data_IF_972522163429
#
_entry.id   IF_972522163429
#
_cell.length_a   1.000
_cell.length_b   1.000
_cell.length_c   1.000
_cell.angle_alpha   90.00
_cell.angle_beta   90.00
_cell.angle_gamma   90.00
#
_symmetry.space_group_name_H-M   'P 1'
#
loop_
_entity.id
_entity.type
_entity.pdbx_description
1 polymer ?
#
# COMPACT_ATOMS: atom_id res chain seq x y z
N UNK A 1 -7.11 -3.53 -11.86
CA UNK A 1 -5.97 -4.03 -12.45
C UNK A 1 -5.39 -5.11 -12.02
N UNK A 2 -4.95 -6.18 -12.96
CA UNK A 2 -5.02 -7.17 -12.15
C UNK A 2 -3.76 -8.12 -11.72
N UNK A 3 -2.94 -7.25 -11.49
CA UNK A 3 -1.63 -7.10 -10.70
C UNK A 3 -1.39 -7.62 -9.38
N UNK A 4 -0.50 -8.83 -9.00
CA UNK A 4 -0.34 -8.70 -7.46
C UNK A 4 0.28 -7.83 -6.76
N UNK A 5 -0.33 -7.19 -5.61
CA UNK A 5 0.11 -6.43 -4.65
C UNK A 5 0.67 -6.60 -3.63
N UNK A 6 1.91 -6.06 -2.71
CA UNK A 6 1.99 -7.12 -1.97
C UNK A 6 2.70 -5.17 -0.91
N UNK A 7 2.48 -5.80 0.56
CA UNK A 7 2.47 -4.56 1.38
C UNK A 7 4.03 -4.84 2.47
N UNK A 8 4.86 -3.83 1.87
CA UNK A 8 6.50 -3.63 2.19
C UNK A 8 6.34 -2.75 3.60
N UNK A 9 6.91 -2.93 4.70
CA UNK A 9 6.47 -2.54 5.94
C UNK A 9 8.28 -1.96 5.70
N UNK A 10 8.95 -1.08 5.51
CA UNK A 10 10.70 -0.50 5.76
C UNK A 10 10.47 0.05 7.03
N UNK A 11 11.90 0.28 7.55
CA UNK A 11 12.20 0.92 8.63
C UNK A 11 12.04 0.25 10.34
N UNK A 12 11.94 -1.02 9.95
CA UNK A 12 12.03 -1.85 11.40
C UNK A 12 13.30 -1.24 12.48
N UNK A 13 14.15 -0.67 12.33
CA UNK A 13 15.00 -0.34 12.75
C UNK A 13 14.57 0.91 13.63
N UNK A 14 13.77 1.58 13.39
CA UNK A 14 13.44 2.67 14.38
C UNK A 14 12.52 2.31 14.83
N UNK A 15 11.89 1.16 14.84
CA UNK A 15 10.65 0.69 15.71
C UNK A 15 11.60 -0.38 16.16
N UNK A 16 11.56 -0.93 17.56
CA UNK A 16 11.36 -2.06 18.41
C UNK A 16 10.09 -2.78 18.37
N UNK A 17 9.81 -3.50 17.64
CA UNK A 17 8.59 -3.91 17.30
C UNK A 17 7.29 -3.23 17.84
N UNK A 18 7.21 -2.54 17.73
CA UNK A 18 5.80 -1.85 18.01
C UNK A 18 4.28 -2.08 17.68
N UNK A 19 3.51 -2.42 18.34
CA UNK A 19 2.31 -3.55 18.48
C UNK A 19 1.65 -2.88 17.43
N UNK A 20 1.73 -1.56 17.43
CA UNK A 20 0.95 -1.20 15.78
C UNK A 20 1.31 -1.52 14.44
N UNK A 21 2.65 -1.24 14.30
CA UNK A 21 3.14 -2.01 13.02
C UNK A 21 2.57 -3.47 12.77
N UNK A 22 2.80 -4.41 13.42
CA UNK A 22 2.35 -5.77 13.48
C UNK A 22 0.81 -5.73 12.96
N UNK A 23 -0.36 -5.57 14.02
CA UNK A 23 -1.28 -5.02 13.86
C UNK A 23 -1.12 -4.47 12.15
N UNK A 24 -1.04 -3.13 11.73
CA UNK A 24 -1.05 -2.73 10.95
C UNK A 24 -0.64 -3.86 9.16
N UNK A 25 0.19 -4.70 9.39
CA UNK A 25 0.00 -5.60 8.65
C UNK A 25 -0.78 -6.92 8.92
N UNK A 26 -1.39 -7.52 9.81
CA UNK A 26 -2.14 -8.30 9.96
C UNK A 26 -3.65 -8.42 9.52
N UNK A 27 -3.94 -6.99 9.55
CA UNK A 27 -5.13 -6.54 8.40
C UNK A 27 -4.59 -6.57 7.19
N UNK A 28 -3.61 -6.80 6.60
CA UNK A 28 -3.39 -7.12 4.79
C UNK A 28 -3.12 -8.28 4.62
N UNK A 29 -2.82 -9.63 5.69
CA UNK A 29 -2.08 -10.37 5.74
C UNK A 29 -3.64 -11.19 5.95
N UNK A 30 -4.64 -11.25 6.61
CA UNK A 30 -5.66 -11.61 7.03
C UNK A 30 -6.55 -11.30 5.69
N UNK A 31 -7.12 -10.33 4.48
CA UNK A 31 -7.36 -10.20 3.30
C UNK A 31 -6.23 -11.08 1.69
N UNK A 32 -5.29 -11.36 2.50
CA UNK A 32 -4.78 -12.42 1.23
C UNK A 32 -3.73 -11.87 0.42
N UNK A 33 -3.16 -9.93 1.17
CA UNK A 33 -1.88 -9.57 0.61
C UNK A 33 -0.55 -10.44 1.63
N UNK A 34 0.34 -10.54 0.33
CA UNK A 34 1.59 -10.86 1.18
C UNK A 34 2.13 -9.60 1.50
N UNK A 35 2.46 -9.87 2.55
CA UNK A 35 3.27 -8.70 3.64
C UNK A 35 5.03 -9.11 3.84
N UNK A 36 5.86 -7.84 3.76
CA UNK A 36 7.04 -8.47 4.70
C UNK A 36 7.65 -7.13 5.67
N UNK A 37 8.45 -7.24 6.35
CA UNK A 37 8.82 -5.97 7.33
C UNK A 37 10.31 -6.29 7.26
N UNK A 38 11.26 -5.43 6.89
CA UNK A 38 12.38 -5.24 6.47
C UNK A 38 13.18 -4.28 6.81
N UNK A 39 14.48 -3.71 6.79
CA UNK A 39 14.76 -2.30 6.62
C UNK A 39 16.07 -2.62 6.34
N UNK A 40 15.87 -1.46 5.26
CA UNK A 40 16.88 -1.32 4.00
C UNK A 40 18.52 -0.39 5.13
N UNK A 41 18.34 0.18 6.31
CA UNK A 41 19.35 0.57 7.03
C UNK A 41 20.21 -0.63 7.20
N UNK A 42 19.72 -1.51 8.35
CA UNK A 42 20.48 -2.35 8.84
C UNK A 42 20.29 -3.83 8.07
N UNK A 43 19.91 -3.83 7.24
CA UNK A 43 19.61 -4.94 5.87
C UNK A 43 18.63 -6.19 6.49
N UNK A 44 17.87 -5.85 7.55
CA UNK A 44 17.06 -7.14 7.57
C UNK A 44 15.97 -7.29 7.06
N UNK A 45 15.93 -9.37 6.85
CA UNK A 45 15.12 -9.23 5.86
C UNK A 45 15.07 -8.91 4.63
N UNK A 46 15.36 -8.45 4.26
CA UNK A 46 16.15 -7.98 2.83
C UNK A 46 16.61 -8.96 1.48
N UNK A 47 16.90 -10.16 2.27
CA UNK A 47 17.54 -11.28 0.97
C UNK A 47 15.76 -11.85 1.01
N UNK A 48 15.13 -12.03 2.22
CA UNK A 48 13.75 -12.55 1.87
C UNK A 48 13.00 -11.70 0.64
N UNK A 49 13.19 -10.21 1.14
CA UNK A 49 12.25 -9.47 0.49
C UNK A 49 12.98 -9.75 -1.59
N UNK A 50 13.91 -9.85 -0.96
CA UNK A 50 15.02 -9.89 -2.87
C UNK A 50 14.39 -11.11 -3.26
N UNK A 51 14.55 -12.25 -2.62
CA UNK A 51 13.98 -13.71 -2.97
C UNK A 51 11.96 -13.44 -3.89
N UNK A 52 11.49 -12.77 -3.01
CA UNK A 52 9.73 -12.57 -3.52
C UNK A 52 10.23 -11.69 -4.67
N UNK A 53 10.80 -10.92 -5.09
CA UNK A 53 10.89 -10.14 -6.50
C UNK A 53 11.95 -10.83 -7.99
N UNK A 54 12.40 -12.37 -7.48
CA UNK A 54 13.09 -13.16 -8.37
C UNK A 54 11.97 -13.70 -9.63
N UNK A 55 12.40 -13.14 -10.58
CA UNK A 55 11.76 -13.82 -11.86
C UNK A 55 10.39 -12.51 -12.26
N UNK A 56 10.25 -11.75 -11.53
CA UNK A 56 8.50 -10.73 -11.29
C UNK A 56 9.61 -9.44 -11.91
N UNK A 57 9.19 -8.29 -12.50
CA UNK A 57 9.01 -6.99 -13.14
C UNK A 57 8.18 -6.33 -11.97
N UNK A 58 8.61 -5.94 -10.61
CA UNK A 58 7.66 -4.90 -9.81
C UNK A 58 8.09 -3.56 -9.87
N UNK A 59 7.06 -2.73 -9.71
CA UNK A 59 6.93 -1.65 -9.36
C UNK A 59 6.85 -0.98 -7.67
N UNK A 60 7.77 -0.22 -7.45
CA UNK A 60 7.54 -0.06 -5.71
C UNK A 60 7.17 1.65 -5.56
N UNK A 61 5.72 1.73 -5.05
CA UNK A 61 4.96 2.37 -4.74
C UNK A 61 4.67 3.06 -3.21
N UNK A 62 4.66 4.14 -3.03
CA UNK A 62 4.58 4.78 -1.41
C UNK A 62 4.90 5.95 -1.57
N UNK A 63 4.55 6.35 -0.59
CA UNK A 63 5.26 8.06 -0.06
C UNK A 63 6.38 8.47 -0.17
N UNK A 64 6.69 10.14 -0.35
CA UNK A 64 7.82 10.63 0.26
C UNK A 64 8.55 10.02 1.39
N UNK A 65 10.11 9.58 1.57
CA UNK A 65 10.68 8.90 2.61
C UNK A 65 10.30 8.03 3.46
N UNK A 66 9.64 6.92 2.63
CA UNK A 66 9.45 5.71 2.99
C UNK A 66 10.13 4.77 2.85
N UNK A 67 11.03 5.12 2.23
CA UNK A 67 12.49 4.64 2.07
C UNK A 67 12.61 3.61 0.58
N UNK A 68 11.81 3.78 -0.29
CA UNK A 68 11.96 3.37 -1.35
C UNK A 68 13.50 2.86 -2.21
N UNK A 69 13.93 4.07 -2.70
CA UNK A 69 15.36 4.02 -3.21
C UNK A 69 16.76 3.75 -2.33
N UNK A 70 16.16 3.62 -0.32
CA UNK A 70 17.10 2.45 -0.05
C UNK A 70 17.08 1.05 -0.30
N UNK A 71 15.87 1.09 -0.52
CA UNK A 71 15.68 -0.50 -0.39
C UNK A 71 16.05 -0.99 -1.95
N UNK A 72 15.61 0.12 -2.81
CA UNK A 72 16.48 -0.38 -4.41
C UNK A 72 17.85 -0.46 -4.44
N UNK A 73 18.77 0.56 -3.28
CA UNK A 73 20.25 0.17 -3.57
C UNK A 73 20.18 -0.93 -2.96
N UNK A 74 19.74 -1.22 -1.90
CA UNK A 74 20.36 -2.26 -1.08
C UNK A 74 20.00 -3.88 -1.64
N UNK A 75 18.76 -3.56 -2.41
CA UNK A 75 19.00 -4.94 -3.46
C UNK A 75 19.63 -5.18 -4.42
N UNK A 76 20.33 -3.92 -4.72
CA UNK A 76 21.38 -3.95 -5.85
C UNK A 76 22.91 -3.73 -5.49
N UNK A 77 23.24 -3.93 -4.17
CA UNK A 77 24.55 -3.70 -3.63
C UNK A 77 24.96 -2.76 -4.37
N UNK A 78 24.65 -1.66 -4.45
CA UNK A 78 25.11 -0.40 -4.86
C UNK A 78 24.50 1.21 -5.19
N UNK A 79 25.16 1.63 -4.98
CA UNK A 79 24.23 3.30 -4.59
C UNK A 79 23.86 3.67 -5.79
N UNK A 80 23.36 3.27 -6.83
CA UNK A 80 23.17 3.53 -8.26
C UNK A 80 22.14 4.98 -7.88
N UNK A 81 20.98 4.41 -7.04
CA UNK A 81 20.20 5.87 -7.29
C UNK A 81 21.03 6.67 -5.60
N UNK A 82 20.94 8.15 -6.39
CA UNK A 82 21.43 8.98 -5.44
C UNK A 82 19.84 9.21 -4.22
N UNK A 83 20.13 8.46 -3.00
CA UNK A 83 20.08 8.77 -1.87
C UNK A 83 20.16 10.06 -1.01
N UNK A 84 19.80 11.07 -1.70
CA UNK A 84 20.14 11.99 -0.47
C UNK A 84 19.10 12.39 0.48
N UNK A 85 20.11 12.27 1.78
CA UNK A 85 19.58 12.72 2.94
C UNK A 85 18.56 13.47 3.41
N UNK A 86 17.61 13.34 3.95
CA UNK A 86 16.43 14.35 4.57
C UNK A 86 17.08 15.58 4.81
N UNK A 87 17.72 16.80 4.42
CA UNK A 87 17.67 17.90 4.92
C UNK A 87 17.45 18.02 6.38
N UNK A 88 17.75 18.49 7.47
CA UNK A 88 17.73 18.45 8.62
C UNK A 88 17.30 20.18 8.99
N UNK A 89 16.83 20.78 7.63
CA UNK A 89 16.50 22.32 8.07
C UNK A 89 14.87 22.35 7.71
N UNK A 90 14.44 21.97 6.91
CA UNK A 90 13.22 22.14 6.69
C UNK A 90 11.57 21.14 6.79
N UNK A 91 12.61 19.80 6.71
CA UNK A 91 11.57 18.62 6.84
C UNK A 91 10.62 18.59 5.81
N UNK A 92 11.41 19.06 4.75
CA UNK A 92 10.50 18.28 3.23
C UNK A 92 11.23 17.95 2.55
N UNK A 93 11.19 16.70 1.62
CA UNK A 93 12.03 16.08 1.30
C UNK A 93 11.97 16.35 -0.32
N UNK A 94 12.59 17.10 -1.32
CA UNK A 94 12.69 17.49 -2.85
C UNK A 94 13.21 16.22 -3.47
N UNK A 95 12.19 15.68 -4.34
CA UNK A 95 12.63 14.19 -4.70
C UNK A 95 12.96 14.67 -6.60
N UNK A 96 14.29 14.07 -6.80
CA UNK A 96 14.42 14.94 -8.26
C UNK A 96 14.26 13.25 -9.09
N UNK A 97 13.96 12.57 -9.18
CA UNK A 97 13.78 11.30 -10.36
C UNK A 97 13.23 11.51 -10.85
N UNK A 98 13.46 12.50 -12.38
CA UNK A 98 12.82 13.20 -13.05
C UNK A 98 12.16 12.05 -14.23
N UNK A 99 12.79 10.71 -14.53
CA UNK A 99 12.05 9.49 -15.27
C UNK A 99 12.28 8.34 -14.92
N UNK A 100 11.13 7.39 -15.29
CA UNK A 100 11.19 5.95 -14.22
C UNK A 100 12.26 5.25 -14.89
N UNK A 101 12.91 4.77 -14.04
CA UNK A 101 13.69 3.87 -14.72
C UNK A 101 13.79 1.89 -14.17
N UNK A 102 13.80 1.23 -15.28
CA UNK A 102 14.32 -0.38 -14.97
C UNK A 102 15.55 -0.55 -14.35
N UNK A 103 15.18 -1.51 -13.58
CA UNK A 103 16.56 -1.75 -12.69
C UNK A 103 16.72 -3.55 -12.46
N UNK A 104 18.22 -4.38 -13.36
CA UNK A 104 17.95 -5.18 -13.25
C UNK A 104 18.37 -6.01 -11.89
N UNK A 105 18.03 -6.72 -11.13
CA UNK A 105 17.96 -7.40 -9.78
C UNK A 105 19.67 -8.31 -10.01
N UNK A 106 20.11 -8.28 -8.95
CA UNK A 106 21.30 -9.42 -9.43
C UNK A 106 20.47 -10.65 -9.08
N UNK A 107 19.54 -10.89 -8.58
CA UNK A 107 19.12 -11.93 -8.50
C UNK A 107 18.14 -12.51 -9.04
N UNK A 108 18.00 -11.93 -9.90
CA UNK A 108 16.68 -11.99 -10.70
C UNK A 108 15.63 -11.09 -10.64
N UNK A 109 15.15 -10.82 -11.71
CA UNK A 109 13.57 -9.80 -12.16
C UNK A 109 14.33 -8.18 -12.09
N UNK A 110 13.39 -7.12 -12.04
CA UNK A 110 13.11 -6.05 -12.28
C UNK A 110 12.64 -5.30 -11.30
N UNK A 111 12.67 -4.43 -11.06
CA UNK A 111 12.16 -3.46 -9.92
C UNK A 111 12.20 -2.17 -11.06
N UNK A 112 11.21 -1.35 -11.13
CA UNK A 112 10.97 -0.24 -11.67
C UNK A 112 10.67 1.19 -10.57
N UNK A 113 12.01 2.37 -10.75
CA UNK A 113 11.64 2.99 -9.58
C UNK A 113 11.03 4.07 -10.35
N UNK A 114 9.97 4.40 -9.81
CA UNK A 114 8.76 5.37 -9.79
C UNK A 114 9.35 6.48 -8.83
N UNK A 115 9.34 7.84 -9.76
CA UNK A 115 9.47 8.96 -8.77
C UNK A 115 8.19 9.13 -7.44
N UNK A 116 8.74 9.21 -6.68
CA UNK A 116 7.77 9.32 -5.32
C UNK A 116 6.67 10.57 -5.25
N UNK A 117 5.41 9.37 -5.62
CA UNK A 117 4.39 10.49 -6.07
C UNK A 117 4.16 10.50 -4.49
N UNK A 118 3.91 11.89 -4.20
CA UNK A 118 3.50 12.69 -3.04
C UNK A 118 1.99 11.89 -2.49
N UNK A 119 1.34 11.92 -3.67
CA UNK A 119 -0.08 11.04 -3.63
C UNK A 119 -0.38 10.16 -4.69
N UNK A 120 0.11 8.98 -4.09
CA UNK A 120 -0.48 7.82 -5.29
C UNK A 120 -2.15 7.61 -4.53
N UNK A 121 -2.92 8.84 -5.83
CA UNK A 121 -4.01 8.52 -4.93
C UNK A 121 -5.13 7.56 -6.67
N UNK A 122 -5.05 6.56 -6.38
CA UNK A 122 -5.97 5.41 -7.73
C UNK A 122 -7.03 6.38 -8.07
N UNK A 123 -7.15 6.64 -9.81
CA UNK A 123 -8.18 7.34 -10.31
C UNK A 123 -9.29 6.52 -9.70
N UNK A 124 -10.36 7.18 -8.98
CA UNK A 124 -11.28 6.28 -8.72
C UNK A 124 -12.34 7.20 -9.74
N UNK A 125 -13.48 6.72 -10.18
CA UNK A 125 -14.23 7.33 -11.44
C UNK A 125 -15.61 7.15 -10.34
N UNK A 126 -15.75 6.14 -9.90
CA UNK A 126 -17.04 6.24 -9.10
C UNK A 126 -17.13 5.13 -7.79
N UNK A 127 -18.25 5.59 -7.25
CA UNK A 127 -18.35 5.06 -5.86
C UNK A 127 -18.18 3.57 -5.50
N UNK A 128 -18.48 2.92 -7.08
CA UNK A 128 -18.40 1.57 -6.86
C UNK A 128 -16.82 1.23 -7.37
N UNK A 129 -15.93 1.75 -7.82
CA UNK A 129 -14.19 1.39 -7.97
C UNK A 129 -14.07 1.65 -6.55
N UNK A 130 -14.62 2.43 -5.43
CA UNK A 130 -14.02 1.95 -4.29
C UNK A 130 -14.35 0.60 -3.54
N UNK A 131 -15.90 -0.04 -3.96
CA UNK A 131 -16.44 -0.95 -3.25
C UNK A 131 -15.60 -2.10 -3.87
N UNK A 132 -14.72 -2.26 -5.40
CA UNK A 132 -14.36 -2.59 -5.54
C UNK A 132 -13.13 -3.53 -5.68
N UNK A 133 -12.43 -2.35 -5.30
CA UNK A 133 -10.77 -2.07 -4.56
C UNK A 133 -10.64 -2.78 -3.30
N UNK A 134 -11.67 -3.09 -2.90
CA UNK A 134 -11.74 -3.06 -0.77
C UNK A 134 -12.09 -4.67 -1.24
N UNK A 135 -10.81 -5.73 -0.92
CA UNK A 135 -11.38 -7.21 -1.23
C UNK A 135 -12.49 -7.54 -0.35
N UNK A 136 -11.93 -7.43 0.42
CA UNK A 136 -13.22 -7.96 1.91
C UNK A 136 -14.38 -7.53 1.74
N UNK A 137 -14.82 -5.83 1.51
CA UNK A 137 -15.66 -5.35 1.19
C UNK A 137 -16.24 -5.80 0.05
N UNK A 138 -15.74 -6.36 -0.69
CA UNK A 138 -16.21 -6.70 -2.21
C UNK A 138 -16.97 -8.09 -1.69
N UNK A 139 -15.95 -8.79 -1.01
CA UNK A 139 -16.60 -10.35 -0.70
C UNK A 139 -17.84 -10.72 -0.01
N UNK A 140 -17.69 -9.51 1.24
CA UNK A 140 -18.73 -10.04 2.33
C UNK A 140 -19.95 -9.05 1.66
N UNK A 141 -19.74 -8.10 0.68
CA UNK A 141 -20.45 -6.98 0.16
C UNK A 141 -21.46 -7.98 -1.00
N UNK A 142 -21.24 -9.10 -1.05
CA UNK A 142 -22.08 -10.28 -2.13
C UNK A 142 -23.39 -10.89 -1.19
N UNK A 143 -22.99 -10.79 0.24
CA UNK A 143 -24.27 -10.98 0.86
C UNK A 143 -25.37 -10.17 1.70
N UNK A 144 -24.89 -8.96 1.17
CA UNK A 144 -25.93 -8.00 1.73
C UNK A 144 -27.71 -8.32 1.27
N UNK A 145 -27.99 -7.96 1.77
CA UNK A 145 -29.63 -8.26 1.97
C UNK A 145 -30.36 -7.31 0.37
N UNK A 146 -29.78 -6.03 0.44
CA UNK A 146 -30.06 -5.17 -0.71
C UNK A 146 -28.93 -5.61 -1.97
N UNK A 147 -29.17 -5.33 -3.28
CA UNK A 147 -28.11 -5.47 -4.13
C UNK A 147 -27.71 -4.29 -4.36
N UNK A 148 -27.83 -2.93 -3.85
CA UNK A 148 -27.16 -1.91 -4.39
C UNK A 148 -26.61 -1.06 -2.65
N UNK A 149 -26.39 -1.90 -1.88
CA UNK A 149 -26.02 -1.82 -0.28
C UNK A 149 -24.80 -0.80 -0.65
N UNK A 150 -24.96 0.12 0.04
CA UNK A 150 -23.42 1.31 0.02
C UNK A 150 -22.60 0.89 1.02
N UNK A 151 -22.86 -0.05 1.91
CA UNK A 151 -22.08 -0.26 3.40
C UNK A 151 -21.92 0.50 4.75
N UNK A 152 -23.18 1.74 4.32
CA UNK A 152 -22.60 2.92 5.57
C UNK A 152 -23.54 2.82 6.49
N UNK A 153 -25.42 3.21 5.89
CA UNK A 153 -26.42 3.11 7.09
C UNK A 153 -27.60 2.18 7.00
N UNK A 154 -27.24 0.97 5.69
CA UNK A 154 -28.39 0.23 5.28
C UNK A 154 -28.36 -0.73 6.84
N UNK A 155 -29.75 -1.07 6.83
CA UNK A 155 -29.52 -2.40 8.14
C UNK A 155 -29.52 -3.23 7.05
N UNK A 156 -28.93 -4.62 8.46
CA UNK A 156 -28.40 -5.65 7.51
C UNK A 156 -27.25 -5.97 7.15
N UNK A 157 -26.94 -4.94 7.19
CA UNK A 157 -25.28 -4.95 5.57
C UNK A 157 -24.70 -5.99 6.82
N UNK A 158 -24.41 -7.28 5.73
CA UNK A 158 -23.29 -7.97 6.10
C UNK A 158 -21.37 -7.30 5.88
N UNK A 159 -21.52 -6.59 5.30
CA UNK A 159 -20.08 -5.98 5.44
C UNK A 159 -20.15 -5.51 6.96
N UNK A 160 -21.26 -4.69 7.45
CA UNK A 160 -21.26 -4.31 9.19
C UNK A 160 -20.95 -5.46 10.26
N UNK A 161 -22.00 -6.45 9.62
CA UNK A 161 -22.02 -7.41 10.69
C UNK A 161 -20.61 -8.38 10.60
N UNK A 162 -19.66 -7.88 9.59
CA UNK A 162 -18.61 -8.61 9.53
C UNK A 162 -17.57 -8.11 10.24
N UNK A 163 -17.77 -6.48 10.31
CA UNK A 163 -16.80 -5.28 11.03
C UNK A 163 -17.13 -5.37 12.46
N UNK A 164 -18.16 -5.87 13.00
CA UNK A 164 -19.15 -5.63 14.38
C UNK A 164 -18.02 -7.38 15.10
N UNK A 165 -18.11 -8.18 13.87
CA UNK A 165 -17.46 -10.18 14.61
C UNK A 165 -15.95 -9.73 14.23
N UNK A 166 -15.29 -8.97 14.03
CA UNK A 166 -13.64 -8.59 13.70
C UNK A 166 -13.20 -9.21 12.59
N UNK A 167 -14.30 -10.23 11.58
CA UNK A 167 -13.79 -10.58 10.55
C UNK A 167 -13.48 -9.29 9.60
N UNK A 168 -13.33 -8.04 9.08
CA UNK A 168 -13.14 -7.13 8.51
C UNK A 168 -12.68 -6.15 9.16
N UNK A 169 -11.23 -5.51 9.95
CA UNK A 169 -10.53 -5.14 10.16
C UNK A 169 -11.55 -3.48 10.37
N UNK A 170 -11.46 -2.91 11.63
CA UNK A 170 -12.62 -1.67 11.91
C UNK A 170 -11.69 -0.47 10.69
N UNK A 171 -10.49 -0.70 11.54
CA UNK A 171 -9.41 0.22 10.45
C UNK A 171 -9.63 0.26 9.13
N UNK A 172 -9.35 -0.99 8.11
CA UNK A 172 -9.94 -1.10 6.70
C UNK A 172 -11.40 -0.66 6.31
N UNK A 173 -12.34 -1.12 6.97
CA UNK A 173 -13.71 -0.19 7.35
C UNK A 173 -13.41 0.86 7.09
N UNK A 174 -12.72 1.84 7.87
CA UNK A 174 -12.95 3.48 8.03
C UNK A 174 -12.13 3.86 6.90
N UNK A 175 -11.04 3.37 6.59
CA UNK A 175 -10.74 3.76 5.50
C UNK A 175 -11.78 3.42 4.27
N UNK A 176 -12.07 2.41 4.27
CA UNK A 176 -13.02 2.27 2.93
C UNK A 176 -14.29 3.81 3.39
N UNK A 177 -15.02 4.16 4.10
CA UNK A 177 -15.82 5.26 4.62
C UNK A 177 -15.20 6.13 3.93
N UNK A 178 -13.76 6.73 4.62
CA UNK A 178 -13.21 7.61 3.79
C UNK A 178 -12.84 8.03 2.83
N UNK A 179 -12.78 6.84 1.83
CA UNK A 179 -12.34 7.17 0.08
C UNK A 179 -14.05 7.08 -0.24
N UNK A 180 -14.62 6.21 0.11
CA UNK A 180 -15.98 6.85 -0.46
C UNK A 180 -16.61 7.85 -0.11
N UNK A 181 -16.51 8.35 0.89
CA UNK A 181 -16.79 9.98 1.17
C UNK A 181 -15.92 10.79 -0.12
N UNK A 182 -15.18 11.00 -0.55
CA UNK A 182 -14.56 11.79 -0.90
C UNK A 182 -14.48 11.16 -2.59
N UNK A 183 -14.71 10.12 -3.47
CA UNK A 183 -14.90 10.01 -4.57
C UNK A 183 -16.53 10.39 -4.64
N UNK A 184 -17.82 10.41 -3.61
CA UNK A 184 -19.03 11.04 -3.79
C UNK A 184 -18.67 12.56 -3.71
N UNK A 185 -17.79 13.29 -3.25
CA UNK A 185 -17.50 14.52 -3.38
C UNK A 185 -16.85 14.69 -4.60
N UNK A 186 -15.93 14.33 -5.33
CA UNK A 186 -15.05 14.78 -6.57
C UNK A 186 -16.65 14.11 -7.64
N UNK A 187 -17.37 13.26 -7.60
CA UNK A 187 -18.34 12.61 -8.70
C UNK A 187 -19.35 14.26 -8.69
N UNK A 188 -20.14 14.64 -7.30
CA UNK A 188 -20.74 15.87 -7.16
C UNK A 188 -20.22 16.73 -7.97
N UNK A 189 -19.01 17.00 -7.75
CA UNK A 189 -18.62 18.10 -8.39
C UNK A 189 -18.20 18.53 -9.65
N UNK A 190 -18.03 17.14 -10.35
CA UNK A 190 -18.01 16.94 -12.08
C UNK A 190 -19.12 17.42 -12.68
N UNK A 191 -20.50 17.16 -12.09
CA UNK A 191 -21.59 17.50 -12.29
C UNK A 191 -22.52 19.06 -12.42
#
# INVERSE_FOLDING_TARGET
MGVPAMVVFNKTDLHAASDSSATALADYETIGYKTISCSATDGSNMEQFSALLRGHTAIIVGQSGVGKSSLINQMLGDDRLRVREISGATGEGRHTTVNSAMLMLPGGGSVIDSPGVRDYAPVIESPDDVVHGFREIREYGQNCRFANCRHLREPDCAVKSAVESGQISARRYESFRRLLSTSQDLADKRN
#
